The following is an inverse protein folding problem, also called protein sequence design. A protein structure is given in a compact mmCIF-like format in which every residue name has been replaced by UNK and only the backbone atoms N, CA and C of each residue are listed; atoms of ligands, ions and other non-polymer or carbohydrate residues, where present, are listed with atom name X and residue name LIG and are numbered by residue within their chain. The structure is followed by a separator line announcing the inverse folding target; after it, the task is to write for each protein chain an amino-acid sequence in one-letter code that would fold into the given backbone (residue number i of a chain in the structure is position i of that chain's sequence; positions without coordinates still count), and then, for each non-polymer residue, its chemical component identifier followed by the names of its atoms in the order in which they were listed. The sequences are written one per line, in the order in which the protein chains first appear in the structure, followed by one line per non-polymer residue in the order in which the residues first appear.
data_IF_953866213905
#
_entry.id   IF_953866213905
#
_cell.length_a   1.000
_cell.length_b   1.000
_cell.length_c   1.000
_cell.angle_alpha   90.00
_cell.angle_beta   90.00
_cell.angle_gamma   90.00
#
_symmetry.space_group_name_H-M   'P 1'
#
loop_
_entity.id
_entity.type
_entity.pdbx_description
1 polymer ?
#
# COMPACT_ATOMS: atom_id res chain seq x y z
N UNK A 1 -14.33 -38.97 -32.10
CA UNK A 1 -13.36 -37.30 -31.10
C UNK A 1 -12.98 -38.16 -30.04
N UNK A 2 -11.01 -37.41 -29.98
CA UNK A 2 -10.07 -37.85 -28.89
C UNK A 2 -10.95 -37.67 -27.36
N UNK A 3 -11.37 -38.71 -26.40
CA UNK A 3 -11.77 -38.08 -25.35
C UNK A 3 -10.48 -38.38 -24.55
N UNK A 4 -10.31 -36.98 -23.92
CA UNK A 4 -9.82 -36.41 -22.89
C UNK A 4 -9.73 -36.50 -21.62
N UNK A 5 -8.46 -36.14 -20.95
CA UNK A 5 -8.33 -36.98 -19.46
C UNK A 5 -9.26 -35.37 -18.53
N UNK A 6 -8.97 -34.50 -18.95
CA UNK A 6 -9.13 -33.39 -18.14
C UNK A 6 -9.92 -31.99 -18.63
N UNK A 7 -10.22 -32.14 -19.95
CA UNK A 7 -10.73 -31.14 -21.23
C UNK A 7 -12.21 -31.43 -21.25
N UNK A 8 -12.85 -30.30 -20.96
CA UNK A 8 -14.46 -30.28 -21.24
C UNK A 8 -15.12 -31.56 -19.70
N UNK A 9 -13.92 -31.70 -18.91
CA UNK A 9 -14.69 -32.42 -17.32
C UNK A 9 -14.87 -31.68 -16.82
N UNK A 10 -15.62 -31.36 -15.91
CA UNK A 10 -15.84 -30.53 -14.10
C UNK A 10 -15.24 -30.97 -12.89
N UNK A 11 -13.78 -30.72 -13.30
CA UNK A 11 -12.70 -31.35 -12.21
C UNK A 11 -12.40 -29.78 -11.21
N UNK A 12 -12.85 -30.42 -9.75
CA UNK A 12 -12.87 -29.49 -8.88
C UNK A 12 -11.18 -29.20 -8.79
N UNK A 13 -11.36 -27.61 -8.60
CA UNK A 13 -10.23 -27.29 -8.63
C UNK A 13 -9.31 -27.42 -7.39
N UNK A 14 -7.62 -27.62 -7.04
CA UNK A 14 -6.67 -27.65 -6.24
C UNK A 14 -6.95 -27.20 -5.42
N UNK A 15 -7.55 -25.56 -4.67
CA UNK A 15 -7.08 -24.95 -3.72
C UNK A 15 -8.77 -24.40 -3.08
N UNK A 16 -9.62 -24.67 -3.89
CA UNK A 16 -11.26 -24.43 -3.57
C UNK A 16 -11.93 -24.44 -2.19
N UNK A 17 -11.52 -25.64 -1.79
CA UNK A 17 -11.81 -26.53 -0.63
C UNK A 17 -11.56 -25.23 0.74
N UNK A 18 -9.77 -24.90 0.48
CA UNK A 18 -9.27 -24.40 1.55
C UNK A 18 -9.74 -22.32 1.24
N UNK A 19 -10.20 -21.87 0.25
CA UNK A 19 -11.47 -20.71 -0.01
C UNK A 19 -12.36 -21.18 0.74
N UNK A 20 -13.37 -21.55 0.72
CA UNK A 20 -14.29 -22.10 1.32
C UNK A 20 -14.88 -22.27 2.14
N UNK A 21 -13.81 -22.83 2.71
CA UNK A 21 -13.30 -23.09 4.63
C UNK A 21 -12.78 -21.75 5.15
N UNK A 22 -12.39 -21.10 4.63
CA UNK A 22 -11.16 -19.99 5.51
C UNK A 22 -10.10 -21.08 5.76
N UNK A 23 -9.61 -21.71 5.49
CA UNK A 23 -8.11 -22.15 5.62
C UNK A 23 -6.99 -21.89 4.42
N UNK A 24 -7.84 -20.75 3.15
CA UNK A 24 -6.56 -20.37 2.47
C UNK A 24 -6.10 -19.07 3.33
N UNK A 25 -4.43 -19.11 3.15
CA UNK A 25 -3.75 -18.00 4.01
C UNK A 25 -3.67 -16.86 2.72
N UNK A 26 -4.38 -15.66 2.93
CA UNK A 26 -4.23 -14.34 1.81
C UNK A 26 -3.06 -13.32 2.68
N UNK A 27 -2.78 -12.93 2.04
CA UNK A 27 -1.65 -11.71 2.29
C UNK A 27 -1.70 -10.63 3.86
N UNK A 28 -3.32 -10.54 4.00
CA UNK A 28 -3.56 -10.21 5.15
C UNK A 28 -3.80 -10.61 6.60
N UNK A 29 -4.20 -12.24 6.14
CA UNK A 29 -3.92 -13.02 6.92
C UNK A 29 -2.20 -13.05 7.94
N UNK A 30 -0.90 -12.65 6.95
CA UNK A 30 0.10 -13.07 7.39
C UNK A 30 0.25 -12.35 9.01
N UNK A 31 0.88 -12.77 9.47
CA UNK A 31 1.53 -11.92 11.17
C UNK A 31 2.84 -12.26 11.10
N UNK A 32 4.47 -11.41 10.87
CA UNK A 32 5.39 -11.92 11.41
C UNK A 32 5.73 -11.21 12.50
N UNK A 33 6.74 -11.49 13.40
CA UNK A 33 7.28 -10.81 14.27
C UNK A 33 8.07 -9.70 14.20
N UNK A 34 7.97 -8.71 15.28
CA UNK A 34 8.47 -7.38 14.10
C UNK A 34 7.78 -6.55 13.31
N UNK A 35 6.46 -7.40 12.41
CA UNK A 35 5.95 -6.66 11.55
C UNK A 35 5.80 -5.02 11.57
N UNK A 36 5.93 -4.17 11.05
CA UNK A 36 5.04 -2.76 10.65
C UNK A 36 3.89 -2.46 10.11
N UNK A 37 3.09 -1.72 10.46
CA UNK A 37 2.13 -1.50 10.21
C UNK A 37 1.89 -0.03 8.53
N UNK A 38 2.27 -0.37 7.73
CA UNK A 38 2.07 0.78 6.68
C UNK A 38 1.07 1.83 6.30
N UNK A 39 0.84 3.03 6.02
CA UNK A 39 -0.53 3.74 5.60
C UNK A 39 0.36 5.01 4.57
N UNK A 40 -0.89 5.18 3.92
CA UNK A 40 -0.64 6.03 2.49
C UNK A 40 -1.35 7.31 3.27
N UNK A 41 -0.56 8.72 2.79
CA UNK A 41 -1.48 9.46 2.97
C UNK A 41 -1.68 10.31 1.45
N UNK A 42 -3.22 10.28 1.37
CA UNK A 42 -3.67 10.83 -0.18
C UNK A 42 -3.83 11.80 0.29
N UNK A 43 -3.88 12.19 -1.91
CA UNK A 43 -4.42 13.73 -1.73
C UNK A 43 -6.07 14.07 -2.15
N UNK A 44 -6.53 15.01 -1.27
CA UNK A 44 -7.97 15.02 -1.59
C UNK A 44 -8.52 15.61 -2.50
N UNK A 45 -6.80 16.49 -3.20
CA UNK A 45 -7.08 16.95 -4.62
C UNK A 45 -7.29 16.47 -5.81
N UNK A 46 -7.69 16.77 -7.00
CA UNK A 46 -7.48 16.08 -8.49
C UNK A 46 -6.17 16.32 -9.26
N UNK A 47 -5.94 17.78 -8.82
CA UNK A 47 -4.47 18.19 -9.55
C UNK A 47 -4.47 19.45 -8.50
N UNK A 48 -3.05 19.46 -8.27
CA UNK A 48 -2.54 20.83 -7.11
C UNK A 48 -1.14 20.69 -6.85
N UNK A 49 -0.66 21.56 -5.99
CA UNK A 49 0.97 22.10 -6.25
C UNK A 49 1.06 21.91 -4.72
N UNK A 50 1.61 21.31 -4.07
CA UNK A 50 2.03 20.63 -2.99
C UNK A 50 2.93 21.44 -2.58
N UNK A 51 2.76 22.78 -1.97
CA UNK A 51 3.54 23.80 -1.45
C UNK A 51 4.61 23.15 -0.22
N UNK A 52 4.29 22.37 0.88
CA UNK A 52 4.95 21.91 1.71
C UNK A 52 4.42 20.66 2.43
N UNK A 53 5.27 19.61 3.08
CA UNK A 53 4.57 18.57 3.29
C UNK A 53 5.11 18.49 5.24
N UNK A 54 4.48 18.91 6.18
CA UNK A 54 5.13 18.94 7.51
C UNK A 54 4.85 17.60 8.48
N UNK A 55 6.40 16.59 8.32
CA UNK A 55 6.13 15.64 8.88
C UNK A 55 7.05 15.24 10.40
N UNK A 56 6.57 16.87 10.72
CA UNK A 56 7.73 16.68 12.11
C UNK A 56 7.04 15.91 13.31
N UNK A 57 5.72 16.27 13.47
CA UNK A 57 4.76 15.41 14.59
C UNK A 57 4.57 14.44 14.09
N UNK A 58 4.34 13.86 13.18
CA UNK A 58 4.17 12.37 12.75
C UNK A 58 5.82 11.28 13.10
N UNK A 59 7.21 11.98 12.86
CA UNK A 59 8.09 11.58 13.01
C UNK A 59 8.09 11.51 14.64
N UNK A 60 7.83 12.38 16.16
CA UNK A 60 7.37 12.57 16.66
C UNK A 60 7.05 11.32 17.61
N UNK A 61 6.10 10.74 16.62
CA UNK A 61 4.54 10.11 17.41
C UNK A 61 5.21 8.80 17.82
N UNK A 62 4.90 8.35 18.99
CA UNK A 62 5.52 6.83 19.67
C UNK A 62 5.40 5.68 18.82
N UNK A 63 6.38 5.06 18.96
CA UNK A 63 5.48 3.49 17.81
C UNK A 63 6.02 3.86 16.44
N UNK A 64 6.04 5.28 16.00
CA UNK A 64 6.37 5.75 14.32
C UNK A 64 7.92 4.88 14.37
N UNK A 65 8.33 4.07 13.16
CA UNK A 65 9.45 3.93 12.73
C UNK A 65 10.10 4.69 11.47
N UNK A 66 9.03 4.84 11.12
CA UNK A 66 9.44 5.88 9.18
C UNK A 66 8.26 6.53 8.80
N UNK A 67 8.42 7.60 8.33
CA UNK A 67 7.99 8.89 7.97
C UNK A 67 8.79 9.11 6.82
N UNK A 68 7.88 8.93 5.18
CA UNK A 68 8.70 9.20 4.47
C UNK A 68 7.75 9.97 3.07
N UNK A 69 8.51 10.63 2.18
CA UNK A 69 8.12 11.80 1.65
C UNK A 69 8.45 11.54 0.14
N UNK A 70 8.09 12.36 -1.03
CA UNK A 70 8.29 12.30 -2.16
C UNK A 70 10.02 12.64 -2.15
N UNK A 71 10.20 13.45 -1.24
CA UNK A 71 11.66 14.22 -0.78
C UNK A 71 13.29 12.96 -0.11
N UNK A 72 12.18 11.87 0.08
CA UNK A 72 13.18 10.99 0.57
C UNK A 72 13.40 9.94 0.16
N UNK A 73 12.86 9.66 -1.20
CA UNK A 73 12.86 8.34 -1.92
C UNK A 73 13.97 8.81 -3.07
N UNK A 74 14.20 7.72 -4.29
CA UNK A 74 15.09 7.83 -5.16
C UNK A 74 14.50 8.46 -6.29
N UNK A 75 14.47 8.70 -7.31
CA UNK A 75 13.80 9.09 -8.22
C UNK A 75 13.23 7.90 -9.22
N UNK A 76 12.27 7.05 -9.00
CA UNK A 76 12.07 5.66 -9.75
C UNK A 76 10.57 5.96 -9.76
N UNK A 77 10.21 5.61 -11.18
CA UNK A 77 9.41 6.09 -12.07
C UNK A 77 8.24 4.92 -11.78
N UNK A 78 7.12 4.63 -11.98
CA UNK A 78 6.21 3.04 -11.39
C UNK A 78 5.21 3.31 -12.68
N UNK A 79 4.49 2.60 -13.06
CA UNK A 79 2.72 2.46 -13.77
C UNK A 79 4.05 2.00 -14.78
N UNK A 80 2.49 1.31 -15.86
CA UNK A 80 2.95 0.60 -17.62
C UNK A 80 3.96 1.09 -18.62
N UNK A 81 4.10 2.80 -18.61
CA UNK A 81 4.44 3.78 -18.98
C UNK A 81 5.52 4.24 -18.67
N UNK A 82 5.65 4.32 -16.93
CA UNK A 82 6.87 4.96 -16.03
C UNK A 82 6.59 6.51 -15.82
N UNK A 83 5.23 7.02 -15.96
CA UNK A 83 5.37 8.30 -15.71
C UNK A 83 4.67 9.14 -14.24
N UNK A 84 4.94 7.76 -13.68
CA UNK A 84 4.45 8.44 -12.57
C UNK A 84 5.85 8.18 -11.24
N UNK A 85 5.52 9.05 -10.34
CA UNK A 85 7.01 9.15 -8.83
C UNK A 85 5.88 8.18 -7.91
N UNK A 86 6.58 7.25 -6.81
CA UNK A 86 6.22 6.14 -6.35
C UNK A 86 5.35 7.63 -5.07
N UNK A 87 5.72 8.28 -4.75
CA UNK A 87 5.34 9.57 -3.98
C UNK A 87 5.50 10.41 -4.41
N UNK A 88 4.45 11.78 -4.75
CA UNK A 88 4.47 12.72 -5.41
C UNK A 88 4.94 13.87 -4.58
N UNK A 89 6.06 14.47 -5.13
CA UNK A 89 6.56 15.50 -4.27
C UNK A 89 5.86 16.70 -5.99
N UNK A 90 6.13 18.18 -5.45
CA UNK A 90 5.64 19.47 -5.89
C UNK A 90 4.29 19.12 -6.62
N UNK A 91 3.55 18.39 -7.06
CA UNK A 91 2.49 18.49 -8.02
C UNK A 91 1.62 17.10 -7.74
N UNK A 92 0.41 17.06 -7.78
CA UNK A 92 -0.25 16.08 -7.33
C UNK A 92 -1.30 16.18 -8.69
N UNK A 93 -1.31 15.04 -9.35
CA UNK A 93 -1.98 15.27 -10.86
C UNK A 93 -3.45 14.44 -10.81
N UNK A 94 -3.73 13.17 -9.86
CA UNK A 94 -5.15 12.78 -9.64
C UNK A 94 -5.15 12.79 -8.31
N UNK A 95 -6.99 12.30 -7.64
CA UNK A 95 -7.37 12.37 -6.79
C UNK A 95 -6.81 10.63 -6.25
N UNK A 96 -6.53 11.34 -4.84
CA UNK A 96 -5.88 9.80 -4.16
C UNK A 96 -5.04 9.69 -4.92
N UNK A 97 -3.80 10.64 -5.59
CA UNK A 97 -2.09 10.36 -5.57
C UNK A 97 -0.95 10.16 -3.95
N UNK A 98 -0.37 9.43 -3.79
CA UNK A 98 -0.06 9.47 -2.69
C UNK A 98 1.27 10.61 -2.66
N UNK A 99 1.06 10.94 -1.31
CA UNK A 99 2.14 11.98 -1.05
C UNK A 99 3.33 11.61 0.30
N UNK A 100 2.44 10.96 1.19
CA UNK A 100 3.36 10.60 2.31
C UNK A 100 3.20 8.92 2.47
N UNK A 101 4.17 8.67 3.25
CA UNK A 101 4.26 6.99 3.62
C UNK A 101 4.44 6.76 5.21
N UNK A 102 3.89 6.17 6.23
CA UNK A 102 3.81 6.34 7.11
C UNK A 102 4.33 4.34 7.48
N UNK A 103 5.34 3.95 8.73
CA UNK A 103 5.69 2.64 8.99
C UNK A 103 5.64 2.81 10.58
N UNK A 104 4.18 2.16 11.19
CA UNK A 104 4.37 2.14 12.86
C UNK A 104 4.07 0.65 13.23
N UNK A 105 4.04 0.65 14.40
CA UNK A 105 4.53 -0.64 15.09
C UNK A 105 2.30 -1.15 15.54
N UNK A 106 1.87 -0.17 15.20
CA UNK A 106 0.32 -0.62 15.20
C UNK A 106 -0.46 -0.28 13.91
N UNK A 107 -1.77 -0.48 13.34
CA UNK A 107 -2.04 -0.18 12.13
C UNK A 107 -3.47 1.53 13.13
N UNK A 108 -3.53 1.77 13.88
CA UNK A 108 -3.66 2.81 14.92
C UNK A 108 -2.63 4.28 15.05
N UNK A 109 -1.21 3.59 15.50
CA UNK A 109 -0.40 4.49 15.56
C UNK A 109 0.01 4.64 13.59
N UNK A 110 -0.06 3.97 13.38
CA UNK A 110 0.16 4.41 11.69
C UNK A 110 -1.32 5.51 11.31
N UNK A 111 -2.20 5.39 11.54
CA UNK A 111 -2.98 6.47 10.93
C UNK A 111 -3.14 7.83 11.65
N UNK A 112 -2.91 7.70 13.36
CA UNK A 112 -2.64 9.01 14.00
C UNK A 112 -1.47 9.59 12.98
N UNK A 113 -0.66 9.31 12.90
CA UNK A 113 0.77 9.48 12.31
C UNK A 113 0.18 10.39 11.18
N UNK A 114 -0.23 10.00 10.01
CA UNK A 114 -1.23 10.32 8.94
C UNK A 114 -1.37 11.64 9.76
N UNK A 115 -2.20 11.65 10.26
CA UNK A 115 -3.66 12.99 10.80
C UNK A 115 -2.44 14.21 11.24
N UNK A 116 -1.20 13.61 11.65
CA UNK A 116 -0.01 14.90 12.11
C UNK A 116 0.82 15.14 10.81
N UNK A 117 0.13 14.77 9.56
CA UNK A 117 1.33 15.46 8.50
C UNK A 117 0.34 16.53 8.04
#
# INVERSE_FOLDING_TARGET
MAEYQYIGKSIPRTYETDKVTGRAIYIDDLKLPGMLYGKILYSNYAHARIKRIDTTRAKKLPGVRAVLTGYDIPEVRVGFIKDQTVLKKDVVRQFRDEVAAVAATSPEIAQEALDLI
#
